data_IF_883844308530
#
_entry.id   IF_883844308530
#
_cell.length_a   1.000
_cell.length_b   1.000
_cell.length_c   1.000
_cell.angle_alpha   90.00
_cell.angle_beta   90.00
_cell.angle_gamma   90.00
#
_symmetry.space_group_name_H-M   'P 1'
#
loop_
_entity.id
_entity.type
_entity.pdbx_description
1 polymer ?
#
# COMPACT_ATOMS: atom_id res chain seq x y z
N UNK A 1 -14.67 -19.09 -19.30
CA UNK A 1 -15.30 -18.93 -18.04
C UNK A 1 -14.91 -17.30 -18.10
N UNK A 2 -16.11 -16.29 -17.76
CA UNK A 2 -15.56 -14.74 -17.30
C UNK A 2 -15.74 -14.90 -15.89
N UNK A 3 -14.10 -13.87 -15.23
CA UNK A 3 -14.22 -13.58 -14.04
C UNK A 3 -13.77 -12.63 -14.09
N UNK A 4 -14.44 -11.45 -13.30
CA UNK A 4 -13.39 -10.21 -12.39
C UNK A 4 -12.45 -10.28 -11.60
N UNK A 5 -11.69 -10.22 -12.27
CA UNK A 5 -10.16 -10.10 -11.51
C UNK A 5 -9.98 -9.39 -10.47
N UNK A 6 -10.23 -8.56 -9.93
CA UNK A 6 -10.47 -7.21 -9.17
C UNK A 6 -11.31 -6.32 -9.74
N UNK A 7 -12.14 -5.91 -8.11
CA UNK A 7 -12.46 -4.66 -7.79
C UNK A 7 -11.88 -4.22 -6.55
N UNK A 8 -11.32 -2.74 -7.18
CA UNK A 8 -10.65 -1.90 -6.03
C UNK A 8 -11.35 -0.54 -5.67
N UNK A 9 -11.81 -0.66 -4.45
CA UNK A 9 -11.91 0.72 -3.44
C UNK A 9 -11.08 1.68 -3.67
N UNK A 10 -11.04 2.57 -4.17
CA UNK A 10 -9.90 4.12 -3.97
C UNK A 10 -10.25 5.24 -3.03
N UNK A 11 -9.83 5.03 -1.70
CA UNK A 11 -10.10 5.69 -0.94
C UNK A 11 -8.96 6.94 -0.73
N UNK A 12 -9.68 8.23 -0.40
CA UNK A 12 -8.51 9.54 -0.40
C UNK A 12 -8.27 9.84 1.41
N UNK A 13 -6.95 9.80 1.73
CA UNK A 13 -6.32 9.69 3.04
C UNK A 13 -5.60 11.54 3.17
N UNK A 14 -6.35 12.18 2.23
CA UNK A 14 -5.43 13.82 2.39
C UNK A 14 -6.49 14.66 3.79
N UNK A 15 -7.73 14.40 4.30
CA UNK A 15 -8.51 14.54 5.24
C UNK A 15 -7.77 14.32 6.55
N UNK A 16 -7.09 13.23 6.75
CA UNK A 16 -5.87 12.19 7.83
C UNK A 16 -5.01 13.14 8.24
N UNK A 17 -4.36 13.45 7.12
CA UNK A 17 -2.99 14.02 7.53
C UNK A 17 -2.82 15.04 9.11
N UNK A 18 -2.31 15.05 9.81
CA UNK A 18 -1.97 15.60 11.62
C UNK A 18 -0.96 15.58 11.56
N UNK A 19 -0.37 16.73 12.13
CA UNK A 19 1.27 16.87 13.32
C UNK A 19 1.60 15.79 14.53
N UNK A 20 0.26 15.33 14.90
CA UNK A 20 0.12 14.16 15.81
C UNK A 20 -0.07 12.82 14.93
N UNK A 21 1.50 12.10 15.24
CA UNK A 21 1.39 10.95 14.49
C UNK A 21 0.39 9.59 14.92
N UNK A 22 0.22 9.69 16.13
CA UNK A 22 -1.22 8.87 16.32
C UNK A 22 -2.35 8.85 16.40
N UNK A 23 -2.25 10.39 16.69
CA UNK A 23 -3.82 10.73 15.79
C UNK A 23 -4.04 10.75 13.81
N UNK A 24 -2.85 11.01 13.30
CA UNK A 24 -2.76 10.57 11.99
C UNK A 24 -3.42 8.75 11.78
N UNK A 25 -2.45 8.12 12.36
CA UNK A 25 -2.64 6.59 12.44
C UNK A 25 -4.15 5.96 12.78
N UNK A 26 -4.75 6.53 14.01
CA UNK A 26 -5.88 6.65 13.95
C UNK A 26 -7.32 6.76 12.48
N UNK A 27 -7.09 7.63 12.43
CA UNK A 27 -7.78 8.82 11.37
C UNK A 27 -7.78 7.92 10.17
N UNK A 28 -6.22 7.38 9.84
CA UNK A 28 -6.04 6.47 8.60
C UNK A 28 -7.02 5.37 8.91
N UNK A 29 -6.95 4.71 10.42
CA UNK A 29 -7.72 3.45 10.33
C UNK A 29 -9.36 3.49 10.12
N UNK A 30 -10.09 4.54 11.01
CA UNK A 30 -11.22 4.37 11.19
C UNK A 30 -11.71 5.23 9.83
N UNK A 31 -10.56 6.06 8.78
CA UNK A 31 -11.34 6.17 7.67
C UNK A 31 -11.72 5.29 6.73
N UNK A 32 -10.67 4.39 6.78
CA UNK A 32 -10.56 3.26 5.83
C UNK A 32 -11.67 1.91 6.29
N UNK A 33 -11.97 2.01 7.66
CA UNK A 33 -12.58 1.01 8.11
C UNK A 33 -14.18 1.14 7.86
N UNK A 34 -14.68 2.75 8.05
CA UNK A 34 -15.44 3.06 7.20
C UNK A 34 -16.49 3.19 6.22
N UNK A 35 -15.20 3.55 5.42
CA UNK A 35 -15.15 3.73 4.25
C UNK A 35 -15.53 2.22 3.39
N UNK A 36 -15.01 1.34 3.39
CA UNK A 36 -14.78 -0.07 2.78
C UNK A 36 -15.99 -0.73 3.81
N UNK A 37 -16.23 -0.75 4.67
CA UNK A 37 -16.81 -1.36 5.54
C UNK A 37 -17.90 -2.56 4.94
N UNK A 38 -18.43 -2.18 3.71
CA UNK A 38 -19.50 -2.78 2.94
C UNK A 38 -18.81 -3.79 1.54
N UNK A 39 -17.46 -3.56 1.19
CA UNK A 39 -16.80 -3.50 -0.19
C UNK A 39 -16.95 -5.28 -0.51
N UNK A 40 -16.45 -6.08 0.88
CA UNK A 40 -16.30 -7.28 0.57
C UNK A 40 -18.29 -7.97 0.36
N UNK A 41 -19.10 -7.54 1.02
CA UNK A 41 -20.52 -7.94 1.20
C UNK A 41 -21.04 -7.68 -0.13
N UNK A 42 -20.93 -6.60 -0.81
CA UNK A 42 -21.52 -5.78 -2.08
C UNK A 42 -20.55 -6.42 -3.10
N UNK A 43 -19.35 -6.93 -3.13
CA UNK A 43 -19.05 -7.95 -4.25
C UNK A 43 -19.22 -9.60 -4.10
N UNK A 44 -19.76 -9.82 -3.04
CA UNK A 44 -20.17 -11.30 -3.05
C UNK A 44 -21.78 -11.28 -2.96
N UNK A 45 -22.64 -10.22 -3.18
CA UNK A 45 -23.83 -9.77 -3.52
C UNK A 45 -23.79 -9.79 -4.93
N UNK A 46 -23.04 -9.39 -5.70
CA UNK A 46 -22.67 -8.81 -7.00
C UNK A 46 -22.24 -10.58 -7.71
N UNK A 47 -21.28 -11.38 -7.69
CA UNK A 47 -21.08 -12.26 -7.38
C UNK A 47 -21.98 -13.31 -7.88
N UNK A 48 -23.24 -13.26 -6.63
CA UNK A 48 -24.75 -14.12 -6.34
C UNK A 48 -25.62 -13.89 -7.68
N UNK A 49 -25.99 -12.55 -8.03
CA UNK A 49 -26.16 -12.34 -8.77
C UNK A 49 -26.51 -11.79 -10.28
N UNK A 50 -24.74 -12.43 -10.89
CA UNK A 50 -24.19 -12.10 -12.01
C UNK A 50 -24.13 -13.82 -12.06
N UNK A 51 -23.55 -14.59 -10.97
CA UNK A 51 -22.93 -15.85 -11.70
C UNK A 51 -21.33 -15.55 -11.87
N UNK A 52 -20.66 -14.30 -11.50
CA UNK A 52 -19.29 -14.18 -12.35
C UNK A 52 -18.46 -13.41 -11.17
N UNK A 53 -17.82 -14.58 -10.97
CA UNK A 53 -16.44 -14.95 -9.56
C UNK A 53 -16.06 -12.98 -9.88
N UNK A 54 -15.81 -12.84 -8.56
CA UNK A 54 -14.54 -11.22 -8.09
C UNK A 54 -13.55 -12.19 -7.47
N UNK A 55 -12.60 -12.45 -8.22
CA UNK A 55 -11.05 -12.66 -7.11
C UNK A 55 -10.91 -11.90 -6.19
N UNK A 56 -10.65 -11.25 -6.75
CA UNK A 56 -9.98 -10.09 -5.54
C UNK A 56 -11.05 -8.54 -5.74
N UNK A 57 -10.61 -8.51 -3.98
CA UNK A 57 -11.37 -7.30 -3.12
C UNK A 57 -10.44 -6.55 -2.61
N UNK A 58 -9.73 -5.32 -3.08
CA UNK A 58 -8.54 -4.36 -2.91
C UNK A 58 -9.02 -3.09 -2.43
N UNK A 59 -8.40 -2.30 -1.68
CA UNK A 59 -8.59 -0.38 -1.33
C UNK A 59 -7.19 -0.05 -1.70
N UNK A 60 -7.25 0.79 -2.86
CA UNK A 60 -6.06 1.75 -2.87
C UNK A 60 -6.59 3.22 -2.18
N UNK A 61 -5.13 3.29 -1.63
CA UNK A 61 -5.32 4.80 -0.53
C UNK A 61 -4.14 5.32 -1.53
N UNK A 62 -4.42 7.03 -1.25
CA UNK A 62 -3.54 7.95 -1.24
C UNK A 62 -2.08 7.70 -0.64
N UNK A 63 -1.29 7.86 -1.62
CA UNK A 63 0.30 7.36 -1.97
C UNK A 63 0.69 7.93 -0.20
N UNK A 64 0.81 6.67 0.28
CA UNK A 64 1.02 7.36 2.04
C UNK A 64 2.28 8.53 1.80
N UNK A 65 3.28 8.39 1.19
CA UNK A 65 4.32 9.21 1.34
C UNK A 65 3.51 10.86 1.00
N UNK A 66 2.85 11.21 0.91
CA UNK A 66 1.95 12.44 0.82
C UNK A 66 1.44 12.53 2.45
N UNK A 67 0.51 11.78 2.87
CA UNK A 67 0.39 12.36 4.32
C UNK A 67 1.06 11.94 5.08
N UNK A 68 2.32 11.15 5.32
CA UNK A 68 3.44 10.68 5.98
C UNK A 68 5.08 11.85 6.07
N UNK A 69 4.86 12.64 5.05
CA UNK A 69 5.80 13.42 4.82
C UNK A 69 6.71 13.80 6.01
N UNK A 70 6.06 13.85 7.34
CA UNK A 70 6.69 13.92 8.58
C UNK A 70 7.16 12.66 8.73
N UNK A 71 7.05 11.68 8.39
CA UNK A 71 7.12 10.35 9.70
C UNK A 71 8.81 10.00 9.26
N UNK A 72 8.93 9.48 10.50
CA UNK A 72 10.51 8.44 10.46
C UNK A 72 9.83 6.85 9.55
N UNK A 73 11.60 6.32 9.01
CA UNK A 73 11.00 4.97 8.24
C UNK A 73 10.19 3.99 9.55
N UNK A 74 10.83 4.04 10.82
CA UNK A 74 10.26 3.18 11.62
C UNK A 74 8.62 3.47 11.72
N UNK A 75 8.36 4.63 11.70
CA UNK A 75 6.67 5.37 12.01
C UNK A 75 6.28 4.85 10.50
N UNK A 76 7.06 5.07 8.92
CA UNK A 76 5.78 4.76 8.39
C UNK A 76 5.47 2.72 8.34
N UNK A 77 7.14 2.28 9.02
CA UNK A 77 6.55 0.99 9.72
C UNK A 77 5.03 0.57 10.29
N UNK A 78 5.23 1.04 11.21
CA UNK A 78 3.75 1.18 12.08
C UNK A 78 2.83 1.62 11.20
N UNK A 79 2.92 2.53 10.76
CA UNK A 79 1.39 3.06 9.57
C UNK A 79 1.21 1.88 8.63
N UNK A 80 2.01 0.94 7.79
CA UNK A 80 2.39 -0.22 7.47
C UNK A 80 1.04 -1.46 8.35
N UNK A 81 1.48 -1.49 9.62
CA UNK A 81 0.96 -2.57 10.60
C UNK A 81 -0.51 -2.06 10.63
N UNK A 82 -1.22 -0.53 10.82
CA UNK A 82 -2.22 -0.19 10.61
C UNK A 82 -3.02 0.14 9.35
N UNK A 83 -2.37 0.16 8.36
CA UNK A 83 -2.86 -0.42 7.11
C UNK A 83 -3.62 -1.87 6.93
N UNK A 84 -2.22 -2.80 7.61
CA UNK A 84 -2.71 -4.21 7.41
C UNK A 84 -3.71 -4.39 8.43
N UNK A 85 -3.97 -4.25 9.56
CA UNK A 85 -5.04 -4.23 10.52
C UNK A 85 -6.13 -3.80 9.88
N UNK A 86 -6.37 -2.79 9.09
CA UNK A 86 -7.86 -2.24 8.53
C UNK A 86 -7.94 -3.36 7.37
N UNK A 87 -7.29 -3.86 6.70
CA UNK A 87 -6.93 -4.68 5.57
C UNK A 87 -7.69 -5.76 6.16
N UNK A 88 -7.32 -6.65 7.60
CA UNK A 88 -7.48 -7.67 8.01
C UNK A 88 -9.20 -7.73 8.49
N UNK A 89 -9.65 -6.54 8.66
CA UNK A 89 -10.88 -6.54 9.33
C UNK A 89 -11.77 -6.25 8.46
N UNK A 90 -11.72 -5.44 7.10
CA UNK A 90 -12.04 -5.74 6.00
C UNK A 90 -12.15 -7.36 5.30
N UNK A 91 -11.23 -7.48 5.09
CA UNK A 91 -10.94 -8.82 4.34
C UNK A 91 -10.10 -8.86 3.03
N UNK A 92 -10.09 -7.46 2.89
CA UNK A 92 -9.57 -7.36 1.79
C UNK A 92 -7.50 -6.92 1.65
N UNK A 93 -7.11 -6.57 0.17
CA UNK A 93 -6.00 -6.19 0.21
C UNK A 93 -5.31 -5.01 0.17
N UNK A 94 -4.32 -4.32 1.05
CA UNK A 94 -4.53 -2.96 0.97
C UNK A 94 -3.39 -2.37 0.43
N UNK A 95 -3.02 -1.25 0.05
CA UNK A 95 -1.45 -0.43 -0.71
C UNK A 95 -0.94 0.24 -0.10
N UNK A 96 0.18 0.06 0.08
CA UNK A 96 1.55 0.93 0.78
C UNK A 96 2.16 1.82 -0.19
N UNK A 97 1.76 2.68 -0.74
CA UNK A 97 2.44 3.51 -2.37
C UNK A 97 3.30 4.15 -2.05
N UNK A 98 4.29 4.84 -2.75
CA UNK A 98 5.00 6.27 -2.93
C UNK A 98 5.03 6.27 -4.65
N UNK A 99 4.95 7.87 -5.19
CA UNK A 99 5.78 8.43 -5.62
C UNK A 99 6.92 9.01 -6.12
N UNK A 100 7.74 8.70 -6.94
CA UNK A 100 9.08 8.99 -7.11
C UNK A 100 9.24 9.42 -8.02
N UNK A 101 8.52 10.99 -8.17
CA UNK A 101 8.91 11.71 -9.51
C UNK A 101 10.29 12.13 -9.64
N UNK A 102 10.69 12.77 -11.02
CA UNK A 102 11.93 13.07 -10.87
C UNK A 102 12.23 14.53 -10.19
N UNK A 103 12.94 14.90 -9.23
CA UNK A 103 12.70 15.48 -8.10
C UNK A 103 12.37 14.85 -6.74
N UNK A 104 12.91 15.17 -5.70
CA UNK A 104 12.73 14.87 -3.69
C UNK A 104 11.05 15.13 -3.82
N UNK A 105 10.34 13.89 -3.74
CA UNK A 105 9.31 14.06 -2.91
C UNK A 105 9.29 14.41 -1.78
N UNK A 106 8.92 15.01 -0.99
CA UNK A 106 9.22 14.94 0.74
C UNK A 106 8.41 13.80 0.89
N UNK A 107 8.91 13.28 2.11
CA UNK A 107 9.18 11.66 2.64
C UNK A 107 9.12 10.61 1.81
N UNK A 108 9.10 10.42 0.34
CA UNK A 108 9.19 9.70 -0.47
C UNK A 108 10.48 8.36 0.11
N UNK A 109 11.52 9.31 0.35
CA UNK A 109 12.99 8.43 0.49
C UNK A 109 12.78 7.62 1.59
N UNK A 110 12.11 8.31 2.63
CA UNK A 110 11.74 7.44 4.23
C UNK A 110 10.94 6.04 4.26
N UNK A 111 9.87 6.30 3.18
CA UNK A 111 9.03 5.50 3.24
C UNK A 111 9.47 4.52 2.13
N UNK A 112 10.42 4.78 1.40
CA UNK A 112 11.39 3.52 0.63
C UNK A 112 12.17 2.65 1.15
N UNK A 113 12.87 3.99 2.02
CA UNK A 113 13.51 2.90 3.22
C UNK A 113 13.22 1.94 4.18
N UNK A 114 11.84 2.02 4.40
CA UNK A 114 10.45 1.38 5.14
C UNK A 114 10.08 0.63 4.54
N UNK A 115 9.80 0.18 3.56
CA UNK A 115 8.80 -1.06 2.68
C UNK A 115 9.82 -2.20 2.85
N UNK A 116 11.35 -2.26 2.72
CA UNK A 116 11.54 -3.95 3.01
C UNK A 116 10.81 -4.33 4.17
N UNK A 117 11.15 -3.54 5.19
CA UNK A 117 10.68 -4.19 6.80
C UNK A 117 9.12 -4.08 6.62
N UNK A 118 8.25 -3.17 6.35
CA UNK A 118 6.92 -3.02 6.03
C UNK A 118 6.63 -4.21 5.59
N UNK A 119 7.11 -4.69 4.06
CA UNK A 119 6.66 -5.59 3.83
C UNK A 119 6.95 -7.50 4.28
N UNK A 120 8.07 -7.12 5.42
CA UNK A 120 8.11 -8.24 5.80
C UNK A 120 7.40 -8.88 6.65
N UNK A 121 6.69 -7.95 7.52
CA UNK A 121 6.43 -7.81 8.79
C UNK A 121 4.74 -7.96 8.37
N UNK A 122 4.17 -7.27 7.39
CA UNK A 122 2.68 -7.56 7.01
C UNK A 122 2.39 -8.80 6.17
N UNK A 123 1.18 -9.19 5.58
CA UNK A 123 0.75 -10.25 4.28
C UNK A 123 -0.13 -9.41 3.34
N UNK A 124 -1.17 -8.31 3.95
CA UNK A 124 -2.21 -8.46 3.08
C UNK A 124 -1.64 -6.37 2.33
N UNK A 125 -0.44 -5.85 2.97
CA UNK A 125 0.01 -4.70 2.18
C UNK A 125 1.00 -5.00 1.02
N UNK A 126 0.50 -4.44 0.33
CA UNK A 126 1.42 -4.32 -0.90
C UNK A 126 2.17 -2.44 -1.40
N UNK A 127 3.02 -2.88 -1.85
CA UNK A 127 3.42 -1.64 -2.16
C UNK A 127 4.11 -1.29 -3.59
N UNK A 128 4.14 -0.19 -4.24
CA UNK A 128 4.50 0.13 -5.43
C UNK A 128 5.09 1.72 -5.83
N UNK A 129 6.30 1.36 -6.13
CA UNK A 129 7.18 2.91 -6.76
C UNK A 129 7.21 2.74 -8.10
N UNK A 130 6.54 4.39 -8.94
CA UNK A 130 6.77 4.74 -9.90
C UNK A 130 7.70 5.51 -10.09
N UNK A 131 8.62 4.49 -10.55
CA UNK A 131 10.17 5.01 -11.29
C UNK A 131 10.26 5.93 -12.38
N UNK A 132 9.16 6.05 -13.25
CA UNK A 132 9.17 6.45 -14.64
C UNK A 132 7.90 7.37 -14.86
N UNK A 133 7.75 8.07 -15.54
CA UNK A 133 6.75 8.91 -16.35
C UNK A 133 6.53 9.23 -17.78
N UNK A 134 5.70 9.44 -18.19
CA UNK A 134 5.95 9.77 -20.19
C UNK A 134 6.55 11.66 -20.21
N UNK A 135 6.06 12.31 -19.27
CA UNK A 135 6.67 13.44 -18.62
C UNK A 135 8.19 13.53 -18.33
N UNK A 136 8.28 13.04 -17.36
CA UNK A 136 9.88 13.08 -16.68
C UNK A 136 11.01 12.09 -17.16
N UNK A 137 10.10 11.53 -17.90
CA UNK A 137 11.50 10.56 -18.29
C UNK A 137 11.49 8.87 -17.02
N UNK A 138 12.48 8.55 -16.88
CA UNK A 138 12.96 7.63 -16.13
C UNK A 138 14.06 7.89 -15.03
N UNK A 139 13.33 7.52 -13.72
CA UNK A 139 14.39 8.15 -12.09
C UNK A 139 15.57 7.08 -12.50
N UNK A 140 16.96 6.82 -12.77
CA UNK A 140 17.40 5.86 -13.03
C UNK A 140 17.90 5.51 -11.25
N UNK A 141 18.38 7.29 -10.41
CA UNK A 141 18.30 6.68 -9.08
C UNK A 141 17.80 5.96 -8.29
N UNK A 142 16.29 6.12 -8.46
CA UNK A 142 15.24 5.34 -8.18
C UNK A 142 15.18 3.87 -8.68
N UNK A 143 15.58 3.40 -9.93
CA UNK A 143 15.64 2.66 -10.04
C UNK A 143 16.88 1.53 -9.34
N UNK A 144 17.87 2.53 -9.68
CA UNK A 144 18.92 1.57 -8.64
C UNK A 144 19.08 1.31 -7.27
N UNK A 145 17.91 2.44 -6.29
CA UNK A 145 17.21 2.13 -5.04
C UNK A 145 16.69 1.35 -4.89
N UNK A 146 15.83 0.80 -5.68
CA UNK A 146 14.76 -0.20 -5.91
C UNK A 146 15.48 -1.64 -5.95
N UNK A 147 16.89 -1.76 -7.10
CA UNK A 147 17.03 -3.34 -6.34
C UNK A 147 17.81 -3.32 -5.37
N UNK A 148 18.53 -2.28 -4.61
CA UNK A 148 18.67 -2.51 -3.36
C UNK A 148 17.23 -2.91 -2.43
N UNK A 149 16.49 -2.63 -2.30
CA UNK A 149 15.35 -2.56 -1.90
C UNK A 149 14.56 -3.89 -1.93
N UNK A 150 14.42 -4.02 -3.17
CA UNK A 150 14.24 -5.47 -3.76
C UNK A 150 14.63 -6.63 -2.85
N UNK A 151 16.08 -6.54 -3.43
CA UNK A 151 17.53 -7.66 -2.45
C UNK A 151 17.01 -7.70 -0.89
N UNK A 152 16.77 -6.60 -0.67
CA UNK A 152 16.59 -6.46 1.03
C UNK A 152 15.57 -6.85 1.40
N UNK A 153 14.14 -6.78 1.11
CA UNK A 153 12.90 -7.44 0.73
C UNK A 153 13.35 -8.81 0.82
N UNK A 154 13.77 -9.28 -0.28
CA UNK A 154 13.50 -10.62 -0.43
C UNK A 154 14.35 -11.09 1.08
N UNK A 155 15.75 -11.01 1.21
CA UNK A 155 16.27 -11.51 2.14
C UNK A 155 15.36 -11.68 3.76
N UNK A 156 14.89 -10.25 3.81
CA UNK A 156 14.17 -10.17 5.19
C UNK A 156 12.98 -11.44 5.44
N UNK A 157 12.26 -11.55 3.92
CA UNK A 157 11.23 -12.78 3.86
C UNK A 157 12.11 -14.18 3.13
N UNK A 158 13.20 -14.57 3.15
CA UNK A 158 13.79 -15.71 2.92
C UNK A 158 13.50 -16.96 3.59
N UNK A 159 12.73 -16.64 4.54
CA UNK A 159 12.12 -17.74 5.27
C UNK A 159 10.77 -18.20 4.93
N UNK A 160 10.36 -17.09 4.17
CA UNK A 160 8.65 -17.46 3.28
C UNK A 160 8.45 -17.46 1.94
N UNK A 161 9.50 -17.77 1.66
CA UNK A 161 10.17 -17.94 -0.20
C UNK A 161 10.49 -16.57 -0.93
N UNK A 162 11.09 -15.79 0.01
CA UNK A 162 10.76 -14.37 -0.58
C UNK A 162 9.66 -13.16 -0.71
N UNK A 163 8.45 -14.12 -0.30
CA UNK A 163 7.23 -13.57 -0.39
C UNK A 163 6.70 -11.73 -0.51
N UNK A 164 7.58 -11.17 0.62
CA UNK A 164 7.83 -10.00 0.08
C UNK A 164 7.62 -8.95 -1.14
N UNK A 165 8.49 -9.45 -2.06
CA UNK A 165 9.21 -9.31 -3.15
C UNK A 165 7.66 -9.53 -4.26
N UNK A 166 6.86 -10.24 -3.64
CA UNK A 166 5.88 -10.55 -4.66
C UNK A 166 4.54 -9.19 -4.18
N UNK A 167 4.88 -8.87 -3.60
CA UNK A 167 4.15 -7.32 -2.70
C UNK A 167 5.06 -6.26 -3.02
N UNK A 168 5.59 -6.02 -3.56
CA UNK A 168 6.30 -4.95 -4.44
C UNK A 168 6.37 -4.79 -5.62
N UNK A 169 5.61 -4.08 -6.40
CA UNK A 169 5.62 -3.25 -7.50
C UNK A 169 6.30 -2.02 -8.17
#
# INVERSE_FOLDING_TARGET
NLDIRTVTMGISLFDCISDDKDRLKVKVFDKITRSAKNLVAVCEDLERMYGIPIVNKRISVTPISYIGAGLSPDEFVELAEVLEKAANELGVIGGFSAHVQKGEIIGAKKLIEAIPEALSITTKVCSSINVATTKAGINMDAVAQMGEIIKKTAHLTADRDSIGCAKLV
#
